data_IF_091876311810
#
_entry.id   IF_091876311810
#
_cell.length_a   1.000
_cell.length_b   1.000
_cell.length_c   1.000
_cell.angle_alpha   90.00
_cell.angle_beta   90.00
_cell.angle_gamma   90.00
#
_symmetry.space_group_name_H-M   'P 1'
#
loop_
_entity.id
_entity.type
_entity.pdbx_description
1 polymer ?
#
# COMPACT_ATOMS: atom_id res chain seq x y z
N UNK A 1 34.15 8.36 -10.74
CA UNK A 1 33.64 9.01 -9.36
C UNK A 1 32.95 7.28 -9.39
N UNK A 2 33.19 6.95 -8.52
CA UNK A 2 33.06 5.16 -8.07
C UNK A 2 31.67 5.63 -6.57
N UNK A 3 30.36 4.80 -7.21
CA UNK A 3 29.72 5.29 -6.47
C UNK A 3 30.17 4.15 -5.46
N UNK A 4 30.07 4.36 -4.50
CA UNK A 4 30.10 3.67 -2.46
C UNK A 4 28.84 2.86 -2.68
N UNK A 5 29.24 1.35 -3.14
CA UNK A 5 28.07 0.45 -2.87
C UNK A 5 27.71 0.45 -1.15
N UNK A 6 26.56 1.06 -1.04
CA UNK A 6 25.78 1.29 0.06
C UNK A 6 25.72 -0.69 0.95
N UNK A 7 26.27 -1.26 1.72
CA UNK A 7 25.91 -2.36 2.61
C UNK A 7 24.12 -2.67 2.44
N UNK A 8 23.68 -3.47 1.52
CA UNK A 8 22.70 -3.97 1.71
C UNK A 8 22.18 -4.60 2.72
N UNK A 9 21.49 -3.45 4.04
CA UNK A 9 21.09 -3.83 5.07
C UNK A 9 19.60 -3.81 5.16
N UNK A 10 18.64 -3.55 3.64
CA UNK A 10 17.44 -3.55 3.39
C UNK A 10 16.31 -4.26 3.87
N UNK A 11 16.92 -5.70 4.66
CA UNK A 11 16.09 -6.92 5.29
C UNK A 11 15.28 -7.25 4.20
N UNK A 12 15.14 -7.17 3.10
CA UNK A 12 14.97 -7.91 2.01
C UNK A 12 15.32 -9.36 1.52
N UNK A 13 14.63 -10.40 1.69
CA UNK A 13 15.44 -11.18 1.30
C UNK A 13 16.24 -11.87 0.43
N UNK A 14 16.91 -12.91 0.95
CA UNK A 14 18.09 -13.14 -0.49
C UNK A 14 17.19 -13.48 -1.54
N UNK A 15 16.63 -14.11 -1.40
CA UNK A 15 15.08 -15.18 -2.47
C UNK A 15 14.62 -13.82 -3.52
N UNK A 16 14.68 -12.38 -2.83
CA UNK A 16 13.94 -11.30 -3.50
C UNK A 16 15.16 -11.15 -4.70
N UNK A 17 16.40 -10.78 -4.09
CA UNK A 17 17.42 -10.21 -4.96
C UNK A 17 17.90 -11.15 -6.03
N UNK A 18 17.91 -12.67 -5.44
CA UNK A 18 18.08 -13.31 -6.91
C UNK A 18 17.16 -13.25 -7.86
N UNK A 19 15.65 -13.65 -7.71
CA UNK A 19 14.70 -13.08 -8.14
C UNK A 19 15.11 -12.03 -9.52
N UNK A 20 14.99 -10.59 -8.65
CA UNK A 20 15.65 -9.36 -9.89
C UNK A 20 16.80 -9.58 -10.41
N UNK A 21 17.91 -10.31 -9.80
CA UNK A 21 19.20 -11.00 -10.89
C UNK A 21 18.79 -11.17 -11.98
N UNK A 22 18.05 -12.45 -11.39
CA UNK A 22 17.85 -13.52 -12.61
C UNK A 22 17.14 -13.16 -13.85
N UNK A 23 15.80 -11.83 -13.69
CA UNK A 23 15.20 -11.17 -14.55
C UNK A 23 16.59 -10.42 -15.04
N UNK A 24 17.01 -9.21 -14.30
CA UNK A 24 17.79 -8.56 -15.11
C UNK A 24 18.67 -9.23 -16.18
N UNK A 25 19.45 -10.15 -15.39
CA UNK A 25 20.21 -11.27 -16.50
C UNK A 25 19.72 -12.14 -17.94
N UNK A 26 18.41 -12.34 -17.86
CA UNK A 26 18.27 -12.25 -18.93
C UNK A 26 17.36 -11.41 -19.83
N UNK A 27 17.37 -10.53 -19.41
CA UNK A 27 16.14 -9.24 -19.54
C UNK A 27 17.16 -8.27 -20.87
N UNK A 28 18.73 -8.09 -19.47
CA UNK A 28 19.57 -7.06 -19.97
C UNK A 28 20.76 -7.46 -19.23
N UNK A 29 21.36 -8.74 -19.76
CA UNK A 29 22.80 -9.18 -18.99
C UNK A 29 23.82 -7.81 -18.97
N UNK A 30 23.91 -6.98 -19.85
CA UNK A 30 25.15 -6.22 -19.36
C UNK A 30 24.89 -4.65 -18.27
N UNK A 31 23.72 -4.52 -17.62
CA UNK A 31 23.39 -4.21 -16.53
C UNK A 31 23.40 -5.00 -15.39
N UNK A 32 24.46 -6.22 -15.30
CA UNK A 32 23.77 -6.60 -13.96
C UNK A 32 25.25 -6.04 -13.33
N UNK A 33 26.36 -6.18 -14.05
CA UNK A 33 27.49 -4.88 -13.13
C UNK A 33 27.27 -4.07 -12.33
N UNK A 34 26.48 -2.96 -13.23
CA UNK A 34 26.02 -1.97 -13.28
C UNK A 34 25.01 -2.05 -11.38
N UNK A 35 24.27 -2.96 -11.75
CA UNK A 35 22.98 -3.08 -10.67
C UNK A 35 23.99 -3.59 -9.19
N UNK A 36 24.34 -4.54 -9.87
CA UNK A 36 24.78 -5.44 -8.30
C UNK A 36 26.04 -4.86 -7.99
N UNK A 37 26.94 -4.76 -8.92
CA UNK A 37 28.39 -4.99 -8.72
C UNK A 37 28.92 -6.78 -8.82
N UNK A 38 30.14 -6.56 -9.02
CA UNK A 38 30.94 -7.62 -9.98
C UNK A 38 31.03 -9.00 -8.49
N UNK A 39 31.30 -8.58 -7.40
CA UNK A 39 31.13 -9.56 -6.28
C UNK A 39 29.78 -10.23 -5.95
N UNK A 40 28.63 -9.28 -5.94
CA UNK A 40 27.39 -9.60 -5.64
C UNK A 40 26.84 -10.28 -6.90
N UNK A 41 27.22 -10.14 -8.20
CA UNK A 41 26.78 -11.08 -8.97
C UNK A 41 27.55 -12.15 -8.97
N UNK A 42 29.09 -11.92 -8.43
CA UNK A 42 29.25 -13.60 -8.18
C UNK A 42 28.83 -14.39 -7.52
N UNK A 43 28.52 -13.59 -6.06
CA UNK A 43 27.36 -14.30 -5.15
C UNK A 43 25.87 -15.28 -5.16
N UNK A 44 25.47 -14.25 -6.05
CA UNK A 44 24.62 -14.90 -6.68
C UNK A 44 24.47 -16.09 -7.54
N UNK A 45 25.12 -16.19 -8.59
CA UNK A 45 25.88 -17.02 -9.62
C UNK A 45 26.00 -18.17 -8.92
N UNK A 46 26.67 -18.27 -7.90
CA UNK A 46 27.31 -19.47 -7.03
C UNK A 46 26.28 -19.77 -5.90
N UNK A 47 25.20 -19.17 -6.40
CA UNK A 47 23.84 -20.06 -5.76
C UNK A 47 23.43 -20.80 -6.77
N UNK A 48 23.47 -21.10 -7.50
CA UNK A 48 22.84 -21.58 -8.99
C UNK A 48 21.62 -22.01 -8.55
N UNK A 49 20.67 -21.14 -8.29
CA UNK A 49 18.98 -21.15 -7.88
C UNK A 49 18.52 -21.24 -9.38
N UNK A 50 18.27 -22.21 -10.03
CA UNK A 50 17.08 -22.51 -11.11
C UNK A 50 16.02 -22.05 -9.96
N UNK A 51 15.41 -20.91 -10.55
CA UNK A 51 14.33 -20.32 -9.97
C UNK A 51 13.67 -21.12 -11.31
N UNK A 52 12.81 -21.95 -11.02
CA UNK A 52 11.68 -22.61 -11.73
C UNK A 52 10.74 -22.04 -11.31
N UNK A 53 9.34 -21.60 -12.45
CA UNK A 53 8.68 -20.58 -12.18
C UNK A 53 7.32 -20.54 -10.81
N UNK A 54 7.51 -21.76 -10.73
CA UNK A 54 7.07 -22.23 -8.75
C UNK A 54 7.89 -21.54 -7.86
N UNK A 55 8.79 -21.19 -8.08
CA UNK A 55 9.50 -20.98 -7.03
C UNK A 55 9.55 -19.21 -6.67
N UNK A 56 9.31 -18.75 -8.03
CA UNK A 56 8.76 -17.09 -8.03
C UNK A 56 6.93 -16.85 -7.58
N UNK A 57 6.51 -17.84 -7.78
CA UNK A 57 5.17 -17.69 -7.03
C UNK A 57 5.06 -17.66 -5.84
N UNK A 58 5.85 -19.08 -5.02
CA UNK A 58 5.73 -19.19 -3.61
C UNK A 58 6.52 -17.97 -2.84
N UNK A 59 7.42 -17.26 -3.69
CA UNK A 59 8.05 -16.06 -2.99
C UNK A 59 7.12 -14.80 -3.02
N UNK A 60 6.56 -14.70 -4.11
CA UNK A 60 5.75 -13.45 -4.26
C UNK A 60 4.51 -13.73 -3.46
N UNK A 61 4.19 -15.07 -3.09
CA UNK A 61 3.08 -15.57 -1.98
C UNK A 61 3.89 -14.79 -0.62
N UNK A 62 4.97 -15.39 -0.21
CA UNK A 62 5.57 -15.17 0.62
C UNK A 62 5.98 -13.93 1.32
N UNK A 63 6.13 -12.83 -0.27
CA UNK A 63 6.41 -11.21 0.09
C UNK A 63 4.62 -10.35 0.31
N UNK A 64 3.82 -11.25 -0.24
CA UNK A 64 2.26 -10.91 0.37
C UNK A 64 2.16 -10.95 1.74
N UNK A 65 2.47 -11.80 2.11
CA UNK A 65 2.64 -12.19 3.69
C UNK A 65 2.75 -11.42 4.53
N UNK A 66 4.78 -10.47 4.08
CA UNK A 66 5.02 -9.72 4.85
C UNK A 66 4.67 -8.43 4.49
N UNK A 67 4.42 -8.18 3.66
CA UNK A 67 3.05 -6.78 3.64
C UNK A 67 2.87 -6.25 4.90
N UNK A 68 3.10 -5.29 6.15
CA UNK A 68 1.98 -5.09 7.19
C UNK A 68 0.75 -5.46 7.12
N UNK A 69 0.16 -6.34 7.36
CA UNK A 69 -0.97 -6.79 7.76
C UNK A 69 -0.84 -5.76 9.12
N UNK A 70 -1.82 -4.82 9.29
CA UNK A 70 -1.88 -3.61 9.96
C UNK A 70 -1.58 -4.66 11.67
N UNK A 71 -0.71 -4.61 12.14
CA UNK A 71 -0.46 -4.60 13.63
C UNK A 71 -1.52 -3.63 13.95
N UNK A 72 -2.40 -4.38 14.78
CA UNK A 72 -3.62 -3.70 15.25
C UNK A 72 -2.67 -2.24 16.38
N UNK A 73 -2.85 -1.40 15.76
CA UNK A 73 -2.73 -0.19 16.39
C UNK A 73 -3.88 -0.40 17.35
N UNK A 74 -3.19 -0.74 19.08
CA UNK A 74 -3.67 -0.15 20.04
C UNK A 74 -4.04 1.52 20.03
N UNK A 75 -5.14 1.75 19.63
CA UNK A 75 -5.99 3.11 19.33
C UNK A 75 -6.34 2.70 21.18
N UNK A 76 -5.10 4.00 21.91
CA UNK A 76 -5.09 4.34 23.26
C UNK A 76 -6.90 4.41 23.54
N UNK A 77 -7.01 3.46 24.02
CA UNK A 77 -9.04 3.89 24.67
C UNK A 77 -8.34 4.73 25.98
N UNK A 78 -8.78 6.40 25.91
CA UNK A 78 -8.90 6.67 27.38
C UNK A 78 -10.28 6.22 27.42
N UNK A 79 -10.28 6.18 28.88
CA UNK A 79 -11.56 5.49 29.65
C UNK A 79 -12.03 7.04 30.25
N UNK A 80 -12.70 7.27 29.78
CA UNK A 80 -13.14 8.52 30.28
C UNK A 80 -14.73 8.21 30.84
N UNK A 81 -15.19 7.25 32.42
CA UNK A 81 -16.07 6.77 32.64
C UNK A 81 -17.26 8.25 32.51
N UNK A 82 -18.35 8.22 32.50
CA UNK A 82 -19.23 9.55 32.29
C UNK A 82 -20.59 9.20 31.79
N UNK A 83 -21.49 9.37 32.61
CA UNK A 83 -23.03 8.57 32.65
C UNK A 83 -23.77 8.99 32.18
N UNK A 84 -24.79 8.08 31.95
CA UNK A 84 -26.63 8.08 31.66
C UNK A 84 -27.21 9.56 31.14
N UNK A 85 -27.38 9.37 29.62
CA UNK A 85 -28.77 9.82 29.65
C UNK A 85 -30.29 8.66 28.36
N UNK A 86 -30.76 8.60 28.65
CA UNK A 86 -31.47 7.36 28.05
C UNK A 86 -32.41 9.17 26.49
N UNK A 87 -32.36 8.45 25.49
CA UNK A 87 -33.29 8.91 24.45
C UNK A 87 -33.33 7.76 23.23
N UNK A 88 -34.65 8.07 23.24
CA UNK A 88 -35.66 6.37 22.34
C UNK A 88 -34.86 6.61 20.68
N UNK A 89 -34.77 5.35 20.57
CA UNK A 89 -34.74 4.35 19.78
C UNK A 89 -35.83 4.28 18.74
N UNK A 90 -35.80 5.20 16.95
CA UNK A 90 -36.49 4.79 15.71
C UNK A 90 -35.54 4.27 14.70
N UNK A 91 -35.71 3.07 15.36
CA UNK A 91 -35.08 1.94 14.37
C UNK A 91 -35.82 2.30 12.48
N UNK A 92 -34.96 2.82 11.84
CA UNK A 92 -34.94 3.21 10.39
C UNK A 92 -33.87 2.14 10.32
N UNK A 93 -34.20 0.86 9.73
CA UNK A 93 -33.98 -0.54 9.13
C UNK A 93 -33.25 -0.22 7.80
N UNK A 94 -31.68 0.85 7.35
CA UNK A 94 -31.06 1.08 6.14
C UNK A 94 -30.37 -0.34 5.72
N UNK A 95 -30.44 -1.46 5.82
CA UNK A 95 -29.94 -2.29 4.95
C UNK A 95 -29.30 -1.62 4.34
N UNK A 96 -27.40 -1.53 4.94
CA UNK A 96 -26.74 -1.35 4.00
C UNK A 96 -26.15 -2.67 3.05
N UNK A 97 -26.25 -2.36 1.61
CA UNK A 97 -26.05 -3.41 0.92
C UNK A 97 -24.26 -3.47 1.02
N UNK A 98 -23.37 -3.85 1.99
CA UNK A 98 -22.11 -4.47 1.83
C UNK A 98 -21.85 -5.07 0.66
N UNK A 99 -21.48 -4.34 -0.27
CA UNK A 99 -21.16 -4.85 -1.46
C UNK A 99 -20.30 -5.84 -1.72
N UNK A 100 -20.62 -7.29 -1.98
CA UNK A 100 -19.64 -8.30 -1.97
C UNK A 100 -19.03 -8.10 -3.22
N UNK A 101 -17.40 -8.24 -2.68
CA UNK A 101 -16.34 -7.90 -3.33
C UNK A 101 -16.61 -8.70 -4.49
N UNK A 102 -16.82 -8.44 -5.77
CA UNK A 102 -16.71 -9.75 -6.90
C UNK A 102 -15.80 -10.44 -6.86
N UNK A 103 -16.14 -12.12 -6.67
CA UNK A 103 -14.75 -13.04 -6.62
C UNK A 103 -13.40 -12.39 -6.78
N UNK A 104 -12.86 -13.04 -5.51
CA UNK A 104 -11.78 -12.63 -6.12
C UNK A 104 -10.70 -13.63 -7.39
N UNK A 105 -11.05 -12.64 -8.11
CA UNK A 105 -10.39 -12.82 -9.28
C UNK A 105 -8.53 -12.81 -8.94
N UNK A 106 -7.63 -13.72 -8.56
CA UNK A 106 -6.57 -13.89 -8.01
C UNK A 106 -5.81 -12.90 -9.43
N UNK A 107 -5.52 -12.03 -8.93
CA UNK A 107 -4.73 -10.88 -10.04
C UNK A 107 -3.75 -11.11 -9.79
N UNK A 108 -3.11 -12.24 -11.02
CA UNK A 108 -0.93 -12.61 -10.83
C UNK A 108 -0.76 -11.37 -11.02
N UNK A 109 0.68 -11.34 -10.18
CA UNK A 109 1.70 -10.56 -9.99
C UNK A 109 2.81 -10.94 -11.13
N UNK A 110 2.47 -9.90 -11.52
CA UNK A 110 4.02 -10.57 -12.95
C UNK A 110 5.20 -10.76 -12.31
N UNK A 111 5.96 -11.27 -13.21
CA UNK A 111 7.49 -11.16 -12.30
C UNK A 111 7.79 -9.87 -12.93
N UNK A 112 8.19 -9.04 -14.08
CA UNK A 112 8.17 -7.54 -14.59
C UNK A 112 7.55 -6.73 -13.40
N UNK A 113 6.06 -6.78 -12.89
CA UNK A 113 5.66 -6.05 -11.85
C UNK A 113 6.14 -6.15 -10.59
N UNK A 114 6.86 -7.21 -9.90
CA UNK A 114 7.65 -8.02 -8.80
C UNK A 114 8.72 -6.81 -8.74
N UNK A 115 9.41 -7.07 -10.12
CA UNK A 115 11.08 -6.13 -10.42
C UNK A 115 10.70 -4.77 -10.18
N UNK A 116 9.59 -4.63 -11.05
CA UNK A 116 9.30 -2.80 -10.83
C UNK A 116 9.21 -2.08 -9.29
N UNK A 117 8.26 -3.03 -8.56
CA UNK A 117 7.94 -2.63 -7.23
C UNK A 117 9.35 -2.78 -6.63
N UNK A 118 10.09 -3.90 -6.89
CA UNK A 118 11.54 -3.64 -5.84
C UNK A 118 12.59 -2.18 -6.23
N UNK A 119 12.73 -2.31 -7.51
CA UNK A 119 13.43 -0.77 -7.82
C UNK A 119 12.77 0.42 -7.11
N UNK A 120 11.30 0.63 -7.80
CA UNK A 120 10.67 1.73 -6.91
C UNK A 120 10.60 1.79 -5.74
N UNK A 121 10.56 0.76 -4.50
CA UNK A 121 11.43 1.29 -3.38
C UNK A 121 12.13 1.37 -2.97
N UNK A 122 13.29 0.95 -3.75
CA UNK A 122 14.72 1.82 -3.30
C UNK A 122 14.82 2.81 -3.84
N UNK A 123 14.10 3.48 -4.49
CA UNK A 123 14.33 4.78 -4.83
C UNK A 123 15.35 4.74 -6.65
N UNK A 124 15.18 3.54 -6.86
CA UNK A 124 16.54 3.30 -8.08
C UNK A 124 16.10 3.78 -9.25
N UNK A 125 15.51 5.28 -9.87
CA UNK A 125 15.17 5.59 -10.76
C UNK A 125 16.07 5.39 -12.15
N UNK A 126 17.26 5.44 -12.31
CA UNK A 126 17.78 5.00 -13.07
C UNK A 126 17.78 3.52 -13.75
N UNK A 127 17.84 2.53 -12.74
CA UNK A 127 17.30 0.76 -12.82
C UNK A 127 16.03 0.86 -13.42
N UNK A 128 15.00 1.59 -12.69
CA UNK A 128 13.48 1.64 -13.88
C UNK A 128 13.40 2.36 -15.02
N UNK A 129 13.87 3.37 -15.20
CA UNK A 129 14.29 4.12 -16.96
C UNK A 129 14.76 3.44 -17.67
N UNK A 130 15.98 2.52 -16.95
CA UNK A 130 16.84 1.44 -17.94
C UNK A 130 15.44 0.11 -18.39
N UNK A 131 15.30 -0.76 -17.21
CA UNK A 131 14.70 -1.82 -17.28
C UNK A 131 12.97 -1.60 -17.99
N UNK A 132 12.55 -0.45 -17.63
CA UNK A 132 11.20 -0.17 -18.14
C UNK A 132 10.53 1.36 -18.73
N UNK A 133 9.98 1.49 -19.82
CA UNK A 133 9.68 2.49 -20.92
C UNK A 133 8.58 3.09 -20.19
N UNK A 134 8.26 4.65 -20.36
CA UNK A 134 7.64 5.54 -19.24
C UNK A 134 5.97 4.98 -19.68
N UNK A 135 5.65 4.50 -20.33
CA UNK A 135 4.34 3.39 -20.49
C UNK A 135 3.87 2.66 -19.45
N UNK A 136 5.00 1.74 -19.66
CA UNK A 136 4.96 0.38 -18.47
C UNK A 136 4.79 1.21 -16.81
N UNK A 137 5.78 1.59 -16.89
CA UNK A 137 6.05 2.26 -15.62
C UNK A 137 4.77 3.09 -15.29
N UNK A 138 4.15 3.84 -16.01
CA UNK A 138 2.76 4.34 -15.85
C UNK A 138 1.59 3.33 -15.76
N UNK A 139 1.58 2.61 -16.31
CA UNK A 139 0.23 1.00 -15.82
C UNK A 139 0.76 0.83 -14.78
N UNK A 140 2.33 0.17 -14.47
CA UNK A 140 2.36 -0.15 -13.07
C UNK A 140 2.24 0.60 -11.77
N UNK A 141 2.57 1.70 -12.16
CA UNK A 141 2.25 2.91 -10.74
C UNK A 141 0.56 2.69 -10.80
N UNK A 142 -0.05 2.60 -11.80
CA UNK A 142 -1.95 2.62 -11.59
C UNK A 142 -2.28 1.78 -10.94
N UNK A 143 -1.07 -0.11 -10.70
CA UNK A 143 -1.26 -0.98 -10.25
C UNK A 143 -1.88 -0.96 -8.30
N UNK A 144 -2.17 -1.38 -7.79
CA UNK A 144 -2.06 -2.01 -6.50
C UNK A 144 -1.23 -3.02 -6.02
N UNK A 145 0.04 -3.06 -5.27
CA UNK A 145 0.80 -4.01 -4.78
C UNK A 145 0.50 -5.03 -4.35
N UNK A 146 -0.53 -4.55 -3.55
CA UNK A 146 -1.11 -6.13 -2.60
C UNK A 146 -2.32 -6.28 -3.24
N UNK A 147 -2.76 -6.15 -4.23
CA UNK A 147 -4.02 -7.20 -5.49
C UNK A 147 -3.65 -7.05 -6.78
N UNK A 148 -2.84 -5.96 -7.11
CA UNK A 148 -2.22 -5.88 -8.65
C UNK A 148 -3.61 -4.65 -8.71
N UNK A 149 -4.94 -4.85 -9.15
CA UNK A 149 -6.14 -3.99 -9.66
C UNK A 149 -5.10 -2.85 -9.97
N UNK A 150 -5.86 -2.17 -11.10
CA UNK A 150 -5.47 -0.82 -11.56
C UNK A 150 -6.42 -0.06 -11.13
N UNK A 151 -6.08 1.11 -10.77
CA UNK A 151 -6.71 1.99 -9.83
C UNK A 151 -6.75 3.43 -11.07
N UNK A 152 -7.68 3.94 -11.25
CA UNK A 152 -8.18 4.85 -12.46
C UNK A 152 -7.43 6.01 -12.03
N UNK A 153 -6.97 6.40 -11.00
CA UNK A 153 -6.19 7.66 -10.43
C UNK A 153 -6.01 7.66 -9.45
N UNK A 154 -5.13 8.34 -8.62
CA UNK A 154 -4.16 8.34 -7.61
C UNK A 154 -4.77 8.32 -6.25
N UNK A 155 -6.04 9.22 -6.11
CA UNK A 155 -6.87 9.12 -4.96
C UNK A 155 -7.31 7.49 -4.83
N UNK A 156 -8.36 7.11 -6.11
CA UNK A 156 -9.05 5.83 -6.34
C UNK A 156 -7.78 4.91 -5.80
N UNK A 157 -6.58 5.33 -6.23
CA UNK A 157 -5.58 4.17 -5.89
C UNK A 157 -5.70 3.97 -3.95
N UNK A 158 -5.16 5.11 -3.13
CA UNK A 158 -5.11 5.35 -2.42
C UNK A 158 -6.08 4.91 -1.33
N UNK A 159 -7.52 5.36 -1.77
CA UNK A 159 -8.93 4.66 -1.16
C UNK A 159 -8.66 3.14 -1.31
N UNK A 160 -8.23 2.62 -2.12
CA UNK A 160 -7.94 1.08 -2.36
C UNK A 160 -7.35 0.73 -1.60
N UNK A 161 -6.06 0.97 -1.44
CA UNK A 161 -5.14 0.69 -0.36
C UNK A 161 -5.40 0.46 1.00
N UNK A 162 -5.97 1.75 1.51
CA UNK A 162 -7.02 2.15 2.70
C UNK A 162 -7.20 0.58 3.11
N UNK A 163 -8.59 0.37 2.52
CA UNK A 163 -9.11 -0.82 2.45
C UNK A 163 -8.15 -2.17 2.46
N UNK A 164 -7.32 -2.56 1.94
CA UNK A 164 -6.60 -3.10 2.63
C UNK A 164 -5.65 -3.21 3.86
N UNK A 165 -5.68 -1.96 4.21
CA UNK A 165 -4.23 -1.76 5.52
C UNK A 165 -5.95 -1.73 6.65
N UNK A 166 -7.11 -1.72 6.07
CA UNK A 166 -7.98 -1.32 7.45
C UNK A 166 -7.77 -0.09 7.88
N UNK A 167 -7.77 0.78 7.15
CA UNK A 167 -7.63 2.43 7.80
C UNK A 167 -8.56 2.50 7.47
N UNK A 168 -9.48 3.54 8.75
CA UNK A 168 -10.74 4.27 8.92
C UNK A 168 -10.29 5.58 9.95
N UNK A 169 -10.64 6.62 9.74
CA UNK A 169 -10.69 7.48 10.44
C UNK A 169 -12.03 7.96 11.36
N UNK A 170 -11.95 8.24 12.58
CA UNK A 170 -13.42 8.56 14.09
C UNK A 170 -13.72 10.11 13.12
N UNK A 171 -15.19 10.17 13.60
CA UNK A 171 -15.92 11.28 12.90
C UNK A 171 -15.18 12.22 14.22
N UNK A 172 -15.10 13.39 13.88
CA UNK A 172 -14.82 14.72 14.57
C UNK A 172 -15.70 15.26 15.35
N UNK A 173 -16.87 14.98 15.32
CA UNK A 173 -17.70 15.03 16.34
C UNK A 173 -18.51 14.68 17.49
N UNK A 174 -18.06 14.90 18.63
CA UNK A 174 -18.17 14.23 19.77
C UNK A 174 -19.49 13.66 19.79
N UNK A 175 -19.62 12.30 20.36
CA UNK A 175 -20.51 11.02 20.21
C UNK A 175 -21.16 10.19 18.88
N UNK A 176 -20.14 10.43 18.15
CA UNK A 176 -20.27 10.06 16.73
C UNK A 176 -19.30 8.65 16.36
N UNK A 177 -19.82 7.70 16.19
CA UNK A 177 -18.75 6.35 16.37
C UNK A 177 -18.48 6.11 15.15
N UNK A 178 -18.96 7.24 13.73
CA UNK A 178 -18.71 6.83 12.08
C UNK A 178 -17.58 6.88 12.25
N UNK A 179 -17.47 5.95 11.20
CA UNK A 179 -15.67 5.73 11.08
C UNK A 179 -15.60 4.82 9.34
N UNK A 180 -14.58 6.02 9.04
CA UNK A 180 -14.52 6.18 7.18
C UNK A 180 -13.14 6.83 6.91
N UNK A 181 -12.81 6.66 5.44
CA UNK A 181 -12.04 7.29 5.12
C UNK A 181 -12.38 8.56 4.87
N UNK A 182 -11.49 9.83 5.25
CA UNK A 182 -11.75 11.25 4.89
C UNK A 182 -12.60 11.73 4.25
N UNK A 183 -12.61 11.42 2.51
CA UNK A 183 -13.46 11.98 1.50
C UNK A 183 -15.12 11.36 2.51
N UNK A 184 -15.19 9.78 2.67
CA UNK A 184 -16.11 9.78 3.35
C UNK A 184 -16.31 10.05 4.47
N UNK A 185 -16.05 10.75 5.41
CA UNK A 185 -16.04 11.40 7.02
C UNK A 185 -16.16 12.56 6.77
N UNK A 186 -16.02 13.46 5.21
CA UNK A 186 -16.41 14.85 4.91
C UNK A 186 -18.09 14.83 4.42
N UNK A 187 -18.46 13.44 3.71
CA UNK A 187 -19.69 13.45 3.03
C UNK A 187 -20.52 13.12 4.42
N UNK A 188 -20.00 12.57 5.34
CA UNK A 188 -20.89 12.10 6.36
C UNK A 188 -21.12 13.58 7.67
N UNK A 189 -20.40 14.11 7.51
CA UNK A 189 -20.41 16.09 8.14
C UNK A 189 -21.72 16.40 7.43
N UNK A 190 -22.16 16.71 6.63
CA UNK A 190 -23.07 16.64 6.09
C UNK A 190 -24.41 15.95 5.75
N UNK A 191 -24.44 15.26 6.03
CA UNK A 191 -25.61 13.85 6.03
C UNK A 191 -25.69 13.63 7.51
N UNK A 192 -25.43 13.82 8.60
CA UNK A 192 -25.58 13.14 9.89
C UNK A 192 -25.38 14.67 10.86
N UNK A 193 -24.77 15.40 10.10
CA UNK A 193 -24.17 16.17 11.05
C UNK A 193 -24.73 18.07 10.76
N UNK A 194 -24.95 17.89 9.60
CA UNK A 194 -25.87 18.79 8.69
C UNK A 194 -24.75 20.17 8.85
N UNK A 195 -23.33 19.34 8.77
CA UNK A 195 -22.37 20.78 8.98
C UNK A 195 -21.40 20.47 7.38
N UNK A 196 -20.87 21.07 6.86
CA UNK A 196 -19.60 21.42 6.09
C UNK A 196 -18.19 21.56 7.12
N UNK A 197 -17.08 21.09 5.92
CA UNK A 197 -15.79 21.50 6.53
C UNK A 197 -15.75 23.11 6.97
N UNK A 198 -16.21 23.74 6.20
CA UNK A 198 -16.23 25.43 6.88
C UNK A 198 -16.59 25.54 7.22
N UNK A 199 -17.87 24.67 8.32
CA UNK A 199 -17.92 25.17 9.34
C UNK A 199 -17.73 24.54 10.92
N UNK A 200 -17.03 23.54 10.80
CA UNK A 200 -15.94 22.87 11.83
C UNK A 200 -15.37 24.33 12.43
N UNK A 201 -15.15 23.83 13.81
CA UNK A 201 -14.44 24.40 14.59
C UNK A 201 -12.88 24.34 14.47
N UNK A 202 -11.98 25.31 15.14
CA UNK A 202 -11.21 25.01 14.99
C UNK A 202 -10.46 23.68 14.98
N UNK A 203 -10.54 22.78 16.49
CA UNK A 203 -10.33 21.89 16.94
C UNK A 203 -10.53 20.59 15.54
N UNK A 204 -11.81 20.56 15.12
CA UNK A 204 -12.68 19.48 14.10
C UNK A 204 -11.88 19.75 13.64
N UNK A 205 -11.53 21.07 12.81
CA UNK A 205 -11.00 21.53 11.64
C UNK A 205 -9.31 20.95 11.71
N UNK A 206 -8.67 20.90 12.35
CA UNK A 206 -7.29 20.12 12.89
C UNK A 206 -7.25 18.65 12.94
N UNK A 207 -8.22 18.11 13.56
CA UNK A 207 -8.07 16.67 13.54
C UNK A 207 -8.88 16.31 12.20
N UNK A 208 -9.67 16.79 11.49
CA UNK A 208 -9.75 16.57 9.85
C UNK A 208 -8.74 16.65 8.93
N UNK A 209 -8.04 17.65 8.72
CA UNK A 209 -6.70 17.96 8.80
C UNK A 209 -5.67 17.01 8.57
N UNK A 210 -5.19 16.81 9.80
CA UNK A 210 -4.43 15.78 10.06
C UNK A 210 -4.93 14.07 9.60
N UNK A 211 -6.34 13.88 9.29
CA UNK A 211 -7.13 12.32 9.20
C UNK A 211 -6.46 12.70 7.38
N UNK A 212 -6.59 13.77 6.66
CA UNK A 212 -5.96 14.01 5.17
C UNK A 212 -4.70 13.99 4.92
N UNK A 213 -3.70 14.42 6.18
CA UNK A 213 -2.39 14.12 5.79
C UNK A 213 -1.70 12.79 5.88
N UNK A 214 -2.69 12.08 6.69
CA UNK A 214 -2.37 10.78 7.33
C UNK A 214 -2.44 9.72 6.20
N UNK A 215 -3.78 9.82 5.69
CA UNK A 215 -3.77 9.75 4.26
C UNK A 215 -3.55 10.00 2.87
N UNK A 216 -2.87 10.86 2.81
CA UNK A 216 -1.61 11.09 1.85
C UNK A 216 -0.50 10.35 1.82
N UNK A 217 0.03 10.32 3.04
CA UNK A 217 1.55 9.41 3.26
C UNK A 217 1.22 7.73 2.72
#
# INVERSE_FOLDING_TARGET
>A
MVCDATPSGSGHSAEAEALVYNFVKRKKPGLLLEMFGEERCHKLEKRNHFYDRNSLLTMLEAVKGRLPMAKDVKILEQNDDSSNAQAEERSVDKTSDNGTCPGRNKVRITPDLAVFYYFSERKQEGALTTLFDEETRNDYDQKCKACGKVAKNATSRRRHVAEHLKLSYKCVFEGCDYKGDPSVVSAHFAGRHKAKVSDLNEEQLFKYKQMKVDFAE
#
